data_IF_032432573021
#
_entry.id   IF_032432573021
#
_cell.length_a   1.000
_cell.length_b   1.000
_cell.length_c   1.000
_cell.angle_alpha   90.00
_cell.angle_beta   90.00
_cell.angle_gamma   90.00
#
_symmetry.space_group_name_H-M   'P 1'
#
loop_
_entity.id
_entity.type
_entity.pdbx_description
1 polymer ?
#
# COMPACT_ATOMS: atom_id res chain seq x y z
N UNK A 1 -11.65 -0.52 -19.77
CA UNK A 1 -10.53 -0.87 -19.11
C UNK A 1 -9.49 -0.17 -18.28
N UNK A 2 -9.36 0.05 -17.19
CA UNK A 2 -8.78 1.14 -16.27
C UNK A 2 -7.11 0.85 -16.47
N UNK A 3 -6.16 1.36 -17.45
CA UNK A 3 -5.07 0.95 -17.34
C UNK A 3 -4.08 1.17 -16.12
N UNK A 4 -4.01 0.15 -15.66
CA UNK A 4 -3.32 -0.12 -14.35
C UNK A 4 -1.66 -0.10 -14.42
N UNK A 5 -1.07 0.29 -13.82
CA UNK A 5 0.04 0.74 -13.53
C UNK A 5 0.66 -0.88 -13.18
N UNK A 6 1.87 -1.23 -14.40
CA UNK A 6 2.79 -2.19 -14.22
C UNK A 6 3.52 -2.77 -13.15
N UNK A 7 3.67 -3.85 -12.25
CA UNK A 7 4.66 -4.05 -11.59
C UNK A 7 6.20 -3.93 -12.52
N UNK A 8 7.55 -3.39 -11.74
CA UNK A 8 8.82 -3.41 -12.29
C UNK A 8 9.16 -5.08 -11.62
N UNK A 9 10.15 -5.50 -12.03
CA UNK A 9 10.98 -6.60 -11.65
C UNK A 9 11.03 -6.59 -10.18
N UNK A 10 11.45 -5.58 -9.60
CA UNK A 10 11.92 -5.49 -8.05
C UNK A 10 10.11 -5.61 -7.04
N UNK A 11 9.27 -4.77 -7.79
CA UNK A 11 7.87 -4.99 -7.77
C UNK A 11 7.69 -6.21 -7.35
N UNK A 12 7.49 -7.28 -8.15
CA UNK A 12 7.07 -8.35 -8.28
C UNK A 12 8.45 -9.30 -7.24
N UNK A 13 9.65 -9.20 -7.51
CA UNK A 13 10.55 -9.81 -6.27
C UNK A 13 9.90 -9.79 -4.71
N UNK A 14 9.49 -7.84 -4.74
CA UNK A 14 9.33 -8.16 -3.23
C UNK A 14 7.75 -8.32 -2.86
N UNK A 15 7.12 -8.74 -3.65
CA UNK A 15 5.36 -8.42 -3.68
C UNK A 15 5.22 -10.67 -4.21
N UNK A 16 6.44 -10.89 -4.33
CA UNK A 16 6.16 -12.08 -4.67
C UNK A 16 5.00 -13.25 -4.26
N UNK A 17 4.96 -12.66 -2.06
CA UNK A 17 4.64 -13.82 -1.57
C UNK A 17 2.57 -13.63 -1.80
N UNK A 18 2.83 -12.10 -1.64
CA UNK A 18 0.69 -11.64 -1.80
C UNK A 18 0.69 -11.61 -3.15
N UNK A 19 1.50 -11.94 -3.99
CA UNK A 19 1.01 -11.72 -5.76
C UNK A 19 0.68 -13.70 -5.52
N UNK A 20 0.75 -14.64 -4.98
CA UNK A 20 0.47 -16.40 -5.00
C UNK A 20 -0.84 -16.46 -3.94
N UNK A 21 -1.29 -15.15 -3.43
CA UNK A 21 -2.52 -15.61 -2.27
C UNK A 21 -3.93 -15.48 -3.91
N UNK A 22 -4.58 -15.86 -3.75
CA UNK A 22 -5.62 -16.63 -4.61
C UNK A 22 -6.31 -15.45 -4.18
N UNK A 23 -7.22 -15.38 -5.58
CA UNK A 23 -7.83 -14.16 -6.16
C UNK A 23 -7.31 -12.56 -5.54
N UNK A 24 -6.18 -12.53 -5.37
CA UNK A 24 -5.39 -11.45 -5.09
C UNK A 24 -4.53 -11.07 -6.47
N UNK A 25 -3.60 -11.74 -6.82
CA UNK A 25 -2.68 -11.78 -8.00
C UNK A 25 -2.29 -10.44 -7.84
N UNK A 26 -1.62 -10.76 -9.48
CA UNK A 26 -0.45 -9.30 -10.19
C UNK A 26 -1.88 -8.02 -10.36
N UNK A 27 -3.17 -8.18 -10.52
CA UNK A 27 -3.81 -7.39 -10.87
C UNK A 27 -4.17 -6.71 -9.63
N UNK A 28 -4.70 -7.33 -8.57
CA UNK A 28 -4.53 -6.79 -7.43
C UNK A 28 -3.30 -6.17 -6.33
N UNK A 29 -2.14 -6.44 -7.05
CA UNK A 29 -1.25 -5.60 -6.81
C UNK A 29 -1.10 -4.31 -7.62
N UNK A 30 -1.50 -4.15 -8.73
CA UNK A 30 -1.39 -3.12 -9.74
C UNK A 30 -2.62 -1.94 -9.26
N UNK A 31 -3.60 -3.22 -8.68
CA UNK A 31 -4.49 -1.98 -8.37
C UNK A 31 -4.00 -0.94 -6.44
N UNK A 32 -3.93 -2.08 -5.49
CA UNK A 32 -3.05 -1.21 -4.97
C UNK A 32 -1.86 -0.42 -5.18
N UNK A 33 -0.80 -0.22 -6.14
CA UNK A 33 -0.14 0.45 -6.65
C UNK A 33 -0.18 1.61 -7.29
N UNK A 34 -1.71 1.32 -7.68
CA UNK A 34 -2.36 2.55 -7.97
C UNK A 34 -3.14 3.59 -7.12
N UNK A 35 -3.17 2.89 -6.15
CA UNK A 35 -4.10 3.78 -5.43
C UNK A 35 -3.38 4.64 -3.95
N UNK A 36 -4.66 5.46 -3.71
CA UNK A 36 -3.95 6.76 -2.44
C UNK A 36 -4.72 6.51 -1.54
N UNK A 37 -3.93 6.48 -0.47
CA UNK A 37 -4.86 6.63 1.03
C UNK A 37 -4.42 7.56 1.68
N UNK A 38 -5.49 8.02 2.63
CA UNK A 38 -5.22 9.23 3.55
C UNK A 38 -5.30 8.50 4.99
N UNK A 39 -4.27 7.91 5.95
CA UNK A 39 -4.32 7.71 7.02
C UNK A 39 -4.46 9.15 7.79
N UNK A 40 -5.41 9.02 8.64
CA UNK A 40 -5.81 10.34 9.80
C UNK A 40 -5.45 9.67 10.65
N UNK A 41 -4.90 10.41 11.88
CA UNK A 41 -4.73 10.60 13.17
C UNK A 41 -3.32 9.06 13.12
N UNK A 42 -2.13 9.67 12.72
CA UNK A 42 -1.49 8.76 12.69
C UNK A 42 -1.30 8.99 14.13
N UNK A 43 -0.72 7.75 15.02
CA UNK A 43 0.11 7.18 16.57
C UNK A 43 -0.33 6.01 16.45
N UNK A 44 -0.60 5.18 18.02
CA UNK A 44 -0.61 3.77 18.13
C UNK A 44 -1.19 3.24 16.84
N UNK A 45 -2.53 3.60 16.49
CA UNK A 45 -3.71 2.32 15.71
C UNK A 45 -2.69 3.29 14.21
N UNK A 46 -2.97 4.66 14.26
CA UNK A 46 -2.81 5.23 12.54
C UNK A 46 -1.77 4.89 12.15
N UNK A 47 -0.60 4.68 12.97
CA UNK A 47 0.64 4.59 13.19
C UNK A 47 1.26 2.97 12.08
N UNK A 48 0.81 1.85 13.33
CA UNK A 48 0.60 0.44 12.56
C UNK A 48 0.17 0.49 11.50
N UNK A 49 -1.11 0.64 11.20
CA UNK A 49 -2.10 1.12 9.63
C UNK A 49 -1.06 1.47 8.63
N UNK A 50 -0.65 2.62 8.57
CA UNK A 50 0.24 3.07 7.93
C UNK A 50 1.65 2.43 7.55
N UNK A 51 2.14 1.59 8.04
CA UNK A 51 3.26 0.72 8.21
C UNK A 51 2.43 -0.52 7.18
N UNK A 52 1.17 -1.08 8.15
CA UNK A 52 0.60 -2.22 7.06
C UNK A 52 0.71 -2.04 5.50
N UNK A 53 0.15 -0.61 5.32
CA UNK A 53 -0.59 0.05 3.99
C UNK A 53 0.76 0.08 3.28
N UNK A 54 2.01 0.85 3.92
CA UNK A 54 2.85 0.71 3.03
C UNK A 54 3.50 -0.60 2.79
N UNK A 55 3.93 -1.29 3.58
CA UNK A 55 4.04 -2.96 3.38
C UNK A 55 3.39 -3.67 2.22
N UNK A 56 1.97 -3.41 2.21
CA UNK A 56 1.38 -4.19 1.10
C UNK A 56 1.60 -3.21 -0.37
N UNK A 57 2.29 -2.24 -0.37
CA UNK A 57 2.56 -1.67 -1.42
C UNK A 57 1.22 -0.87 -1.92
N UNK A 58 0.65 0.21 -1.27
CA UNK A 58 0.14 1.42 -1.31
C UNK A 58 0.75 2.36 -2.28
N UNK A 59 0.50 3.07 -3.46
CA UNK A 59 1.36 3.41 -4.42
C UNK A 59 1.49 5.15 -3.85
N UNK A 60 0.38 5.54 -3.27
CA UNK A 60 0.62 7.43 -2.19
C UNK A 60 0.13 6.83 -1.10
N UNK A 61 0.77 6.99 0.62
CA UNK A 61 0.56 7.10 1.50
C UNK A 61 -0.03 8.91 1.74
N UNK A 62 -1.21 9.28 2.49
CA UNK A 62 -1.05 10.67 2.88
C UNK A 62 -1.16 10.55 4.34
N UNK A 63 -0.14 10.83 4.85
CA UNK A 63 -0.07 10.77 6.32
C UNK A 63 -1.12 11.94 7.26
N UNK A 64 -1.65 12.23 7.85
CA UNK A 64 -2.17 13.70 8.66
C UNK A 64 -1.97 12.90 10.53
N UNK A 65 -1.71 14.00 11.17
CA UNK A 65 -1.68 13.86 12.61
C UNK A 65 -1.62 15.38 13.03
N UNK A 66 -2.16 15.90 13.81
CA UNK A 66 -2.79 17.16 14.83
C UNK A 66 -1.84 17.07 15.94
N UNK A 67 -1.03 18.50 16.10
CA UNK A 67 0.04 18.10 17.31
C UNK A 67 1.28 17.80 16.89
N UNK A 68 2.25 17.70 17.84
CA UNK A 68 3.59 16.49 18.14
C UNK A 68 3.06 15.05 18.37
N UNK A 69 3.87 14.50 17.58
CA UNK A 69 4.03 12.63 17.84
C UNK A 69 4.86 12.87 19.12
N UNK A 70 5.03 11.99 20.15
CA UNK A 70 5.84 12.03 21.36
C UNK A 70 6.95 11.00 21.37
#
# INVERSE_FOLDING_TARGET
MSNLPELTSDERSRYEWQLSVSDFGEEGQCRLKNATVLVSRIGGVGGTAAMQLAAAGIGRLILAHAGNLR
#
